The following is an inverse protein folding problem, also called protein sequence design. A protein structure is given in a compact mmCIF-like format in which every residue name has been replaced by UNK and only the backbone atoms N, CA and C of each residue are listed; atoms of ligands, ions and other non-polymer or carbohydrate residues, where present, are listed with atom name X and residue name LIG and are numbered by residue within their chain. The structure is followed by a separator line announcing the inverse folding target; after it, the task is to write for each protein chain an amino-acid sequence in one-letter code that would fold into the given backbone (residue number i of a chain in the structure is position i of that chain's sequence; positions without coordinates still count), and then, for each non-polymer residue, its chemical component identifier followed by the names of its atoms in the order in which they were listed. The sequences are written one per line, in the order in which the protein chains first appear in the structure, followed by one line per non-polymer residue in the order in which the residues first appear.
data_IF_890291275805
#
_entry.id   IF_890291275805
#
_cell.length_a   1.000
_cell.length_b   1.000
_cell.length_c   1.000
_cell.angle_alpha   90.00
_cell.angle_beta   90.00
_cell.angle_gamma   90.00
#
_symmetry.space_group_name_H-M   'P 1'
#
loop_
_entity.id
_entity.type
_entity.pdbx_description
1 polymer ?
#
# COMPACT_ATOMS: atom_id res chain seq x y z
N UNK A 1 23.11 -14.02 -46.76
CA UNK A 1 22.29 -13.65 -45.24
C UNK A 1 23.44 -14.04 -44.31
N UNK A 2 24.22 -12.97 -43.53
CA UNK A 2 25.28 -13.61 -42.68
C UNK A 2 24.45 -13.51 -41.30
N UNK A 3 24.59 -14.61 -40.75
CA UNK A 3 24.15 -15.19 -39.21
C UNK A 3 24.81 -14.15 -38.17
N UNK A 4 23.77 -13.48 -37.75
CA UNK A 4 24.43 -12.76 -36.37
C UNK A 4 25.51 -13.53 -35.59
N UNK A 5 26.53 -13.26 -36.13
CA UNK A 5 27.59 -13.46 -34.74
C UNK A 5 27.77 -13.58 -33.22
N UNK A 6 27.75 -14.63 -32.68
CA UNK A 6 27.82 -14.62 -31.04
C UNK A 6 28.97 -13.84 -30.96
N UNK A 7 28.87 -12.48 -30.71
CA UNK A 7 30.55 -11.85 -30.16
C UNK A 7 30.31 -12.87 -28.46
N UNK A 8 31.17 -13.53 -28.93
CA UNK A 8 32.06 -14.01 -27.55
C UNK A 8 32.86 -12.51 -26.69
N UNK A 9 32.45 -12.33 -26.25
CA UNK A 9 33.55 -11.16 -25.36
C UNK A 9 34.29 -11.95 -24.44
N UNK A 10 35.68 -12.26 -24.70
CA UNK A 10 36.61 -13.19 -24.11
C UNK A 10 37.16 -12.55 -22.62
N UNK A 11 37.54 -13.53 -21.64
CA UNK A 11 37.77 -13.04 -20.62
C UNK A 11 38.78 -11.87 -20.21
N UNK A 12 39.35 -11.25 -21.00
CA UNK A 12 40.66 -10.60 -20.87
C UNK A 12 40.81 -9.05 -21.09
N UNK A 13 39.29 -8.51 -20.90
CA UNK A 13 39.21 -7.26 -20.95
C UNK A 13 38.32 -6.94 -19.49
N UNK A 14 39.19 -6.29 -18.96
CA UNK A 14 38.51 -5.63 -17.71
C UNK A 14 37.39 -4.67 -17.49
N UNK A 15 37.02 -4.08 -18.85
CA UNK A 15 35.90 -3.11 -18.77
C UNK A 15 35.43 -3.54 -20.19
N UNK A 16 34.28 -3.84 -20.64
CA UNK A 16 33.74 -3.45 -22.10
C UNK A 16 32.62 -2.30 -21.52
N UNK A 17 33.18 -1.08 -22.32
CA UNK A 17 31.95 -0.02 -22.57
C UNK A 17 31.16 0.12 -23.60
N UNK A 18 30.09 -0.35 -23.39
CA UNK A 18 28.89 0.24 -24.34
C UNK A 18 28.22 1.65 -24.55
N UNK A 19 28.82 2.07 -25.55
CA UNK A 19 28.69 4.20 -25.56
C UNK A 19 27.18 4.54 -26.20
N UNK A 20 26.29 3.17 -26.45
CA UNK A 20 24.74 3.26 -26.75
C UNK A 20 23.87 2.63 -26.29
N UNK A 21 24.75 2.00 -25.20
CA UNK A 21 23.60 1.15 -24.57
C UNK A 21 23.52 -0.54 -25.54
N UNK A 22 22.96 -1.63 -24.56
CA UNK A 22 22.95 -2.84 -25.29
C UNK A 22 21.35 -2.94 -25.69
N UNK A 23 20.87 -2.71 -27.39
CA UNK A 23 19.84 -3.26 -27.61
C UNK A 23 19.76 -4.88 -28.13
N UNK A 24 19.52 -5.35 -27.41
CA UNK A 24 19.51 -6.51 -27.75
C UNK A 24 17.64 -7.45 -27.65
N UNK A 25 17.62 -8.74 -28.74
CA UNK A 25 16.10 -8.83 -28.52
C UNK A 25 16.00 -10.51 -28.06
N UNK A 26 17.76 -10.58 -27.49
CA UNK A 26 17.86 -11.58 -26.78
C UNK A 26 18.02 -11.15 -24.87
N UNK A 27 17.95 -12.49 -24.53
CA UNK A 27 18.22 -12.24 -23.18
C UNK A 27 19.77 -11.75 -22.87
N UNK A 28 19.90 -11.32 -21.83
CA UNK A 28 21.33 -10.41 -21.41
C UNK A 28 21.52 -11.80 -19.95
N UNK A 29 22.61 -12.66 -20.32
CA UNK A 29 23.05 -13.51 -19.19
C UNK A 29 24.28 -13.51 -18.89
N UNK A 30 24.07 -13.06 -17.42
CA UNK A 30 25.64 -13.05 -16.72
C UNK A 30 25.36 -14.13 -15.55
N UNK A 31 27.16 -14.39 -15.87
CA UNK A 31 27.15 -15.77 -14.59
C UNK A 31 27.66 -15.22 -13.24
N UNK A 32 27.46 -13.78 -13.35
CA UNK A 32 28.28 -13.44 -11.92
C UNK A 32 27.09 -12.28 -12.07
N UNK A 33 27.60 -10.93 -11.17
CA UNK A 33 27.09 -10.27 -10.60
C UNK A 33 26.32 -8.72 -11.73
N UNK A 34 25.74 -8.11 -11.88
CA UNK A 34 25.41 -7.57 -12.72
C UNK A 34 24.86 -5.70 -12.13
N UNK A 35 26.03 -4.89 -12.10
CA UNK A 35 26.23 -3.61 -11.81
C UNK A 35 25.28 -2.66 -12.43
N UNK A 36 24.11 -2.00 -12.18
CA UNK A 36 23.78 -0.39 -12.32
C UNK A 36 23.81 0.48 -11.73
N UNK A 37 24.85 1.22 -12.49
CA UNK A 37 25.25 2.87 -11.23
C UNK A 37 24.36 3.40 -11.78
N UNK A 38 23.37 3.06 -11.66
CA UNK A 38 21.97 4.14 -12.29
C UNK A 38 20.51 3.89 -12.11
N UNK A 39 19.43 4.01 -12.71
CA UNK A 39 18.55 3.66 -12.68
C UNK A 39 18.47 2.09 -13.46
N UNK A 40 17.59 1.40 -12.75
CA UNK A 40 17.05 -0.17 -13.65
C UNK A 40 15.27 0.43 -14.01
N UNK A 41 15.37 0.67 -15.59
CA UNK A 41 13.80 0.70 -15.97
C UNK A 41 13.33 -0.57 -16.15
N UNK A 42 12.26 -1.60 -15.57
CA UNK A 42 11.44 -3.01 -16.01
C UNK A 42 10.40 -2.34 -16.40
N UNK A 43 10.03 -2.63 -17.81
CA UNK A 43 8.68 -2.24 -18.35
C UNK A 43 7.92 -3.58 -18.23
N UNK A 44 8.34 -4.82 -17.54
CA UNK A 44 7.69 -5.61 -17.08
C UNK A 44 7.72 -6.62 -15.94
N UNK A 45 7.92 -7.73 -15.45
CA UNK A 45 7.71 -8.44 -14.56
C UNK A 45 9.40 -8.64 -14.07
N UNK A 46 9.76 -8.34 -12.93
CA UNK A 46 10.94 -8.72 -12.46
C UNK A 46 10.93 -9.90 -11.87
N UNK A 47 11.20 -10.89 -11.89
CA UNK A 47 11.46 -11.77 -11.30
C UNK A 47 12.98 -12.41 -10.37
N UNK A 48 12.50 -12.41 -9.24
CA UNK A 48 14.07 -12.97 -8.42
C UNK A 48 13.83 -14.09 -7.77
N UNK A 49 14.56 -14.90 -7.84
CA UNK A 49 14.56 -16.42 -7.52
C UNK A 49 15.64 -16.29 -5.84
N UNK A 50 16.08 -14.98 -5.81
CA UNK A 50 16.30 -15.20 -4.10
C UNK A 50 15.20 -13.60 -3.96
N UNK A 51 14.98 -13.79 -2.62
CA UNK A 51 14.62 -12.18 -1.61
C UNK A 51 15.20 -10.92 -2.33
N UNK A 52 15.08 -9.90 -3.25
CA UNK A 52 15.93 -9.25 -3.22
C UNK A 52 16.87 -8.10 -1.96
N UNK A 53 17.60 -7.70 -1.88
CA UNK A 53 18.12 -6.91 -0.88
C UNK A 53 17.87 -5.46 -0.81
N UNK A 54 17.39 -4.68 -0.25
CA UNK A 54 17.60 -2.57 -0.75
C UNK A 54 18.30 -2.59 0.32
N UNK A 55 19.06 -1.63 -0.25
CA UNK A 55 20.38 -1.19 0.62
C UNK A 55 19.60 0.34 1.05
N UNK A 56 18.33 0.91 0.91
CA UNK A 56 17.98 1.38 1.51
C UNK A 56 16.01 1.39 1.25
N UNK A 57 14.97 1.60 2.07
CA UNK A 57 13.84 1.16 2.33
C UNK A 57 13.28 1.37 0.76
N UNK A 58 12.32 0.57 0.22
CA UNK A 58 12.29 0.82 -1.22
C UNK A 58 10.56 1.55 -0.94
N UNK A 59 10.72 2.62 -1.93
CA UNK A 59 9.87 3.99 -1.99
C UNK A 59 8.81 2.99 -3.04
N UNK A 60 8.15 2.58 -2.20
CA UNK A 60 6.62 1.93 -2.86
C UNK A 60 5.83 2.19 -1.84
N UNK A 61 4.37 1.48 -1.83
CA UNK A 61 2.98 1.25 -0.66
C UNK A 61 3.87 0.22 0.14
N UNK A 62 4.93 0.85 0.93
CA UNK A 62 5.39 0.32 1.97
C UNK A 62 4.36 1.01 3.48
N UNK A 63 4.23 0.14 4.47
CA UNK A 63 3.43 1.53 5.52
C UNK A 63 3.47 2.86 5.31
N UNK A 64 2.93 3.17 4.65
CA UNK A 64 3.02 4.76 4.79
C UNK A 64 1.85 5.20 6.19
N UNK A 65 2.09 6.25 7.00
CA UNK A 65 1.46 7.25 7.47
C UNK A 65 1.32 8.09 6.91
N UNK A 66 -0.04 8.10 6.10
CA UNK A 66 -0.76 9.76 5.74
C UNK A 66 -1.07 9.83 7.10
N UNK A 67 -0.97 11.47 7.14
CA UNK A 67 -1.77 12.20 8.29
C UNK A 67 -2.74 13.20 7.89
N UNK A 68 -3.64 13.02 8.00
CA UNK A 68 -4.75 13.98 7.62
C UNK A 68 -5.24 14.96 8.33
N UNK A 69 -4.24 16.11 9.18
CA UNK A 69 -4.09 16.87 9.95
C UNK A 69 -5.43 18.32 9.75
N UNK A 70 -6.16 18.32 8.44
CA UNK A 70 -6.54 19.77 7.61
C UNK A 70 -7.95 19.18 7.57
N UNK A 71 -8.40 18.38 7.50
CA UNK A 71 -9.67 17.76 7.13
C UNK A 71 -11.04 17.58 8.25
N UNK A 72 -10.86 18.85 8.33
CA UNK A 72 -12.83 19.66 8.78
C UNK A 72 -13.69 18.77 8.10
N UNK A 73 -14.23 18.03 8.98
CA UNK A 73 -15.57 17.29 7.65
C UNK A 73 -15.12 16.83 6.36
N UNK A 74 -13.95 16.55 5.78
CA UNK A 74 -13.97 16.71 4.37
C UNK A 74 -13.54 14.61 3.96
N UNK A 75 -13.95 14.47 3.28
CA UNK A 75 -14.14 13.62 2.42
C UNK A 75 -13.00 13.22 1.49
N UNK A 76 -12.17 11.86 1.74
CA UNK A 76 -11.21 11.47 0.96
C UNK A 76 -11.58 9.88 0.48
N UNK A 77 -11.93 9.95 -1.02
CA UNK A 77 -11.40 8.92 -1.93
C UNK A 77 -9.98 8.21 -1.42
N UNK A 78 -10.06 6.93 -0.95
CA UNK A 78 -8.91 5.89 -1.17
C UNK A 78 -8.86 5.42 -2.41
N UNK A 79 -7.25 5.22 -2.81
CA UNK A 79 -7.01 4.32 -4.25
C UNK A 79 -6.54 3.23 -3.76
N UNK A 80 -6.76 1.74 -5.20
CA UNK A 80 -6.04 0.47 -4.36
C UNK A 80 -4.59 0.71 -4.31
N UNK A 81 -3.77 2.12 -4.91
CA UNK A 81 -2.29 1.61 -5.22
C UNK A 81 -1.84 2.80 -3.44
N UNK A 82 -2.67 3.03 -2.48
CA UNK A 82 -2.96 3.05 -1.56
C UNK A 82 -2.82 1.76 -0.40
N UNK A 83 -3.22 1.27 -0.68
CA UNK A 83 -3.33 -0.41 0.31
C UNK A 83 -2.03 -0.70 0.92
N UNK A 84 -1.92 -0.89 2.10
CA UNK A 84 -0.72 -0.73 3.25
C UNK A 84 -0.51 0.55 4.09
N UNK A 85 -1.29 1.64 3.40
CA UNK A 85 -1.40 2.70 4.05
C UNK A 85 -2.35 3.23 5.81
N UNK A 86 -1.46 3.47 6.52
CA UNK A 86 -2.31 3.96 7.63
C UNK A 86 -2.67 5.16 7.79
N UNK A 87 -4.37 5.46 8.17
CA UNK A 87 -4.65 6.88 7.74
C UNK A 87 -4.91 7.22 9.21
N UNK A 88 -4.12 8.44 9.53
CA UNK A 88 -4.47 8.86 10.79
C UNK A 88 -5.56 10.13 11.13
N UNK A 89 -6.32 9.97 11.76
CA UNK A 89 -7.17 11.00 11.99
C UNK A 89 -6.85 12.68 13.21
N UNK A 90 -6.37 13.06 12.38
CA UNK A 90 -5.07 14.91 13.52
C UNK A 90 -6.53 15.84 13.54
N UNK A 91 -7.66 15.55 12.78
CA UNK A 91 -8.78 16.19 12.97
C UNK A 91 -9.12 16.98 14.33
N UNK A 92 -9.08 18.34 14.54
CA UNK A 92 -9.52 18.98 15.80
C UNK A 92 -11.31 19.24 16.17
N UNK A 93 -11.83 19.43 14.88
CA UNK A 93 -13.32 19.15 14.71
C UNK A 93 -13.82 18.37 13.52
N UNK A 94 -15.38 18.54 13.60
CA UNK A 94 -15.30 17.57 12.71
C UNK A 94 -15.35 16.16 12.64
N UNK A 95 -15.93 15.30 11.59
CA UNK A 95 -16.09 13.74 11.50
C UNK A 95 -15.15 13.57 9.83
N UNK A 96 -13.96 13.61 9.82
CA UNK A 96 -13.48 13.46 7.90
C UNK A 96 -13.92 11.64 8.36
N UNK A 97 -13.84 11.72 6.61
CA UNK A 97 -14.74 10.20 5.97
C UNK A 97 -13.18 9.51 5.05
N UNK A 98 -13.16 8.44 5.22
CA UNK A 98 -12.33 7.93 4.37
C UNK A 98 -13.77 6.97 3.54
N UNK A 99 -13.39 7.11 2.04
CA UNK A 99 -14.45 6.39 1.12
C UNK A 99 -13.50 5.35 0.38
N UNK A 100 -13.96 4.18 1.21
CA UNK A 100 -12.57 2.88 0.56
C UNK A 100 -13.15 2.82 -1.37
N UNK A 101 -12.14 2.34 -1.81
CA UNK A 101 -11.85 1.99 -3.46
C UNK A 101 -12.97 1.08 -3.38
N UNK A 102 -13.11 0.41 -5.01
CA UNK A 102 -13.78 -0.76 -5.10
C UNK A 102 -12.80 -2.07 -4.61
N UNK A 103 -13.71 -3.13 -3.76
CA UNK A 103 -13.61 -4.20 -3.26
C UNK A 103 -12.47 -4.86 -4.13
N UNK A 104 -11.16 -5.56 -3.98
CA UNK A 104 -10.47 -6.34 -4.32
C UNK A 104 -9.81 -6.62 -3.37
N UNK A 105 -9.01 -8.03 -3.92
CA UNK A 105 -8.82 -9.41 -2.60
C UNK A 105 -7.36 -8.46 -2.34
N UNK A 106 -7.15 -8.78 -1.22
CA UNK A 106 -5.74 -8.43 -0.49
C UNK A 106 -5.57 -6.89 -0.10
N UNK A 107 -6.69 -6.08 -0.64
CA UNK A 107 -6.15 -4.24 -0.55
C UNK A 107 -6.43 -4.23 1.02
N UNK A 108 -6.10 -3.91 1.91
CA UNK A 108 -5.84 -3.33 3.06
C UNK A 108 -5.29 -1.71 3.45
N UNK A 109 -6.36 -1.43 4.65
CA UNK A 109 -5.81 0.05 5.25
C UNK A 109 -6.73 0.23 6.72
N UNK A 110 -4.97 0.84 7.26
CA UNK A 110 -5.65 0.70 9.07
C UNK A 110 -6.01 2.47 8.86
N UNK A 111 -6.91 2.31 10.01
CA UNK A 111 -7.36 4.15 10.16
C UNK A 111 -6.62 3.96 11.90
N UNK A 112 -6.49 5.65 11.76
CA UNK A 112 -6.34 5.95 13.50
C UNK A 112 -6.96 7.18 14.29
N UNK A 113 -7.15 7.12 15.55
CA UNK A 113 -7.22 8.11 16.05
C UNK A 113 -6.23 8.83 17.00
N UNK A 114 -5.95 10.37 16.65
CA UNK A 114 -4.40 11.10 16.93
C UNK A 114 -5.27 12.24 17.74
N UNK A 115 -6.61 12.34 17.32
CA UNK A 115 -7.12 14.05 18.22
C UNK A 115 -8.64 13.34 18.82
N UNK A 116 -8.62 13.63 20.26
CA UNK A 116 -9.66 13.21 21.10
C UNK A 116 -11.20 14.09 20.48
N UNK A 117 -11.00 14.84 19.57
CA UNK A 117 -12.28 15.97 19.37
C UNK A 117 -13.22 15.83 17.98
N UNK A 118 -12.51 14.32 17.07
CA UNK A 118 -13.12 13.90 16.27
C UNK A 118 -12.74 12.75 15.89
N UNK A 119 -14.12 11.76 16.37
CA UNK A 119 -14.00 10.62 15.33
C UNK A 119 -13.53 10.51 14.08
N UNK A 120 -14.42 9.00 13.25
CA UNK A 120 -14.32 9.42 11.56
C UNK A 120 -15.20 8.32 10.99
N UNK A 121 -14.80 8.49 9.86
CA UNK A 121 -16.02 8.12 9.00
C UNK A 121 -15.37 7.01 8.22
N UNK A 122 -15.67 5.58 8.11
CA UNK A 122 -14.90 4.50 6.55
C UNK A 122 -16.38 4.34 5.76
N UNK A 123 -16.64 4.67 4.63
CA UNK A 123 -17.27 3.92 3.72
C UNK A 123 -16.85 3.06 2.35
N UNK A 124 -17.71 2.53 1.67
CA UNK A 124 -17.51 2.02 1.00
C UNK A 124 -17.77 0.28 0.85
N UNK A 125 -18.57 -0.27 -0.33
CA UNK A 125 -18.90 -1.35 0.14
C UNK A 125 -19.30 -1.94 1.13
N UNK A 126 -19.20 -3.33 1.32
CA UNK A 126 -20.13 -3.83 2.71
C UNK A 126 -18.98 -4.44 3.72
N UNK A 127 -18.79 -3.71 4.68
CA UNK A 127 -17.89 -3.78 5.89
C UNK A 127 -18.25 -4.56 6.92
N UNK A 128 -18.15 -5.52 7.39
CA UNK A 128 -17.62 -6.76 8.21
C UNK A 128 -16.75 -6.46 9.70
N UNK A 129 -17.67 -5.39 10.71
CA UNK A 129 -16.45 -5.50 11.86
C UNK A 129 -16.96 -5.68 12.93
N UNK A 130 -17.08 -5.42 14.32
CA UNK A 130 -17.48 -5.57 15.22
C UNK A 130 -17.64 -4.02 16.38
N UNK A 131 -18.48 -4.37 17.24
CA UNK A 131 -18.73 -2.91 17.88
C UNK A 131 -17.59 -2.63 18.71
N UNK A 132 -17.42 -3.03 19.29
CA UNK A 132 -16.33 -3.23 19.89
C UNK A 132 -14.92 -4.48 20.09
N UNK A 133 -13.87 -4.58 20.51
CA UNK A 133 -12.90 -5.91 20.79
C UNK A 133 -13.82 -7.17 20.96
N UNK A 134 -14.68 -6.91 22.27
CA UNK A 134 -15.54 -8.00 22.73
C UNK A 134 -16.63 -7.78 22.14
N UNK A 135 -17.04 -7.02 21.62
CA UNK A 135 -18.84 -6.56 21.02
C UNK A 135 -19.11 -7.57 20.00
N UNK A 136 -20.65 -7.62 19.30
CA UNK A 136 -21.21 -8.45 18.67
C UNK A 136 -20.68 -7.66 16.97
N UNK A 137 -20.59 -8.57 16.25
CA UNK A 137 -20.39 -8.24 14.74
C UNK A 137 -21.40 -7.19 14.39
N UNK A 138 -20.84 -6.43 13.60
CA UNK A 138 -22.01 -5.49 12.60
C UNK A 138 -21.34 -5.55 11.41
N UNK A 139 -22.07 -4.89 10.43
CA UNK A 139 -22.19 -5.17 8.93
C UNK A 139 -23.37 -4.35 8.51
N UNK A 140 -22.49 -3.06 7.71
CA UNK A 140 -23.07 -2.12 6.58
C UNK A 140 -22.18 -0.96 5.59
N UNK A 141 -22.34 -0.60 4.96
CA UNK A 141 -21.79 -0.28 4.41
C UNK A 141 -20.82 1.47 4.69
N UNK A 142 -21.33 1.75 6.09
CA UNK A 142 -20.30 3.04 6.78
C UNK A 142 -20.39 2.17 7.98
N UNK A 143 -19.32 2.19 8.01
CA UNK A 143 -17.99 1.92 9.68
C UNK A 143 -17.84 3.89 10.64
N UNK A 144 -18.46 3.81 11.57
CA UNK A 144 -18.31 4.93 12.54
C UNK A 144 -17.62 5.12 12.89
N UNK A 145 -15.99 5.44 13.98
CA UNK A 145 -15.49 5.93 15.18
C UNK A 145 -16.39 7.04 15.86
N UNK A 146 -17.47 7.10 16.58
CA UNK A 146 -18.17 8.13 16.96
C UNK A 146 -17.50 9.20 17.76
N UNK A 147 -17.44 10.43 18.02
CA UNK A 147 -17.16 11.68 18.30
C UNK A 147 -17.44 11.79 19.37
N UNK A 148 -16.74 11.96 20.45
CA UNK A 148 -17.22 11.97 22.24
C UNK A 148 -16.74 10.80 22.53
N UNK A 149 -16.86 9.73 21.78
CA UNK A 149 -16.45 8.72 22.40
C UNK A 149 -14.87 7.58 22.21
N UNK A 150 -14.54 8.49 20.69
CA UNK A 150 -13.61 8.27 20.16
C UNK A 150 -12.09 8.93 21.22
N UNK A 151 -11.25 7.53 21.28
CA UNK A 151 -9.98 8.14 22.56
C UNK A 151 -8.78 7.81 21.21
N UNK A 152 -8.12 9.04 21.54
CA UNK A 152 -6.57 8.52 21.08
C UNK A 152 -6.56 7.22 21.06
N UNK A 153 -5.52 6.60 20.16
CA UNK A 153 -4.96 5.03 19.91
C UNK A 153 -6.45 4.28 19.31
N UNK A 154 -7.69 4.54 18.92
CA UNK A 154 -8.97 3.60 18.27
C UNK A 154 -8.19 3.28 17.01
N UNK A 155 -8.09 2.34 16.89
CA UNK A 155 -8.27 2.28 15.41
C UNK A 155 -8.59 1.09 14.73
N UNK A 156 -8.52 0.64 13.50
CA UNK A 156 -9.23 -0.60 12.45
C UNK A 156 -8.58 -0.49 11.48
N UNK A 157 -8.65 -2.08 11.44
CA UNK A 157 -7.48 -2.20 9.94
C UNK A 157 -8.44 -3.01 9.47
N UNK A 158 -8.65 -2.96 7.96
CA UNK A 158 -9.89 -3.54 7.11
C UNK A 158 -8.91 -4.33 6.28
N UNK A 159 -9.26 -5.83 5.88
CA UNK A 159 -8.96 -5.85 4.70
C UNK A 159 -9.55 -6.58 3.38
N UNK A 160 -9.64 -6.25 2.35
CA UNK A 160 -10.69 -7.04 1.40
C UNK A 160 -10.35 -8.13 1.14
N UNK A 161 -11.81 -8.72 1.12
CA UNK A 161 -11.47 -10.68 0.40
C UNK A 161 -11.97 -10.70 -1.16
N UNK A 162 -11.95 -9.49 -1.56
CA UNK A 162 -12.90 -9.31 -3.03
C UNK A 162 -13.95 -8.97 -3.19
N UNK A 163 -14.48 -9.19 -2.35
CA UNK A 163 -15.87 -8.52 -2.02
C UNK A 163 -16.28 -7.91 -0.79
N UNK A 164 -16.02 -7.79 0.04
CA UNK A 164 -16.74 -7.40 1.42
C UNK A 164 -14.65 -7.00 2.30
N UNK A 165 -15.08 -6.16 3.13
CA UNK A 165 -13.93 -5.27 3.78
C UNK A 165 -14.23 -5.81 5.40
N UNK A 166 -12.83 -6.89 5.70
CA UNK A 166 -13.18 -7.58 7.07
C UNK A 166 -12.14 -7.09 8.20
N UNK A 167 -12.72 -6.68 9.26
CA UNK A 167 -11.66 -6.14 10.27
C UNK A 167 -11.27 -7.13 10.82
N UNK A 168 -10.01 -7.14 10.46
CA UNK A 168 -8.13 -8.35 10.96
C UNK A 168 -8.33 -7.75 12.92
N UNK A 169 -8.14 -6.45 12.85
CA UNK A 169 -8.07 -5.69 14.14
C UNK A 169 -8.96 -4.39 14.44
N UNK A 170 -8.80 -4.38 15.75
CA UNK A 170 -9.99 -3.33 16.37
C UNK A 170 -9.77 -2.93 17.55
N UNK A 171 -8.95 -1.86 18.09
CA UNK A 171 -9.47 -1.10 19.42
C UNK A 171 -10.27 -0.18 19.10
N UNK A 172 -11.26 0.15 20.26
CA UNK A 172 -12.48 1.14 20.14
C UNK A 172 -13.87 0.89 19.57
N UNK A 173 -14.28 2.11 20.05
CA UNK A 173 -16.06 1.22 19.71
C UNK A 173 -16.31 2.10 18.57
N UNK A 174 -17.14 1.36 17.59
CA UNK A 174 -17.36 1.57 16.28
C UNK A 174 -18.86 1.29 16.31
N UNK A 175 -19.51 2.02 15.47
CA UNK A 175 -21.10 1.79 14.89
C UNK A 175 -21.04 1.47 13.04
N UNK A 176 -21.72 0.53 12.87
CA UNK A 176 -22.38 0.54 11.08
C UNK A 176 -23.72 0.78 10.78
N UNK A 177 -23.91 1.24 9.70
CA UNK A 177 -24.62 1.76 9.24
C UNK A 177 -24.95 1.42 7.13
#
# INVERSE_FOLDING_TARGET
MATPGTQKIEDHLPVVKFNGGIQTALPIETTSDATVGGTLAVTGVATFTAAPVFGAAPSGPTTRLVTNSALVGATVVLTAAQSGQVFNNRATSGTPSWTLPTAANGLWYTFTVSSVTAGFTVTGGTIVAKASATGAAITGTTLTNTQGTAVVGDTITLVCDGTSWRMVSQSGVFAAA
#
